data_IF_146133117878
#
_entry.id   IF_146133117878
#
_cell.length_a   1.000
_cell.length_b   1.000
_cell.length_c   1.000
_cell.angle_alpha   90.00
_cell.angle_beta   90.00
_cell.angle_gamma   90.00
#
_symmetry.space_group_name_H-M   'P 1'
#
loop_
_entity.id
_entity.type
_entity.pdbx_description
1 polymer ?
#
# COMPACT_ATOMS: atom_id res chain seq x y z
N UNK A 1 -22.05 -15.28 12.74
CA UNK A 1 -20.57 -15.95 12.13
C UNK A 1 -19.55 -15.41 13.20
N UNK A 2 -18.64 -16.44 13.46
CA UNK A 2 -17.50 -16.29 14.50
C UNK A 2 -16.33 -14.98 13.90
N UNK A 3 -16.04 -14.08 14.38
CA UNK A 3 -15.10 -13.37 13.62
C UNK A 3 -13.61 -14.43 13.69
N UNK A 4 -13.23 -14.70 12.27
CA UNK A 4 -12.35 -15.81 12.73
C UNK A 4 -10.96 -14.72 12.79
N UNK A 5 -10.29 -15.32 14.19
CA UNK A 5 -9.02 -15.00 14.90
C UNK A 5 -7.90 -14.91 13.86
N UNK A 6 -7.51 -13.69 13.51
CA UNK A 6 -5.87 -13.04 12.44
C UNK A 6 -5.25 -12.43 13.59
N UNK A 7 -3.87 -12.89 13.23
CA UNK A 7 -2.88 -12.82 13.25
C UNK A 7 -2.08 -11.78 13.05
N UNK A 8 -1.23 -11.15 13.34
CA UNK A 8 -0.26 -9.93 12.74
C UNK A 8 0.88 -9.90 12.99
N UNK A 9 1.71 -9.88 11.81
CA UNK A 9 3.09 -9.55 12.50
C UNK A 9 3.87 -7.95 11.17
N UNK A 10 4.49 -7.60 11.87
CA UNK A 10 5.41 -6.60 10.86
C UNK A 10 6.56 -7.36 11.00
N UNK A 11 6.48 -7.31 9.53
CA UNK A 11 8.12 -7.92 8.68
C UNK A 11 8.95 -7.28 8.06
N UNK A 12 10.19 -6.25 9.61
CA UNK A 12 10.90 -5.35 9.44
C UNK A 12 11.99 -6.39 7.86
N UNK A 13 12.45 -5.35 7.25
CA UNK A 13 13.43 -5.45 6.18
C UNK A 13 14.93 -5.75 6.78
N UNK A 14 15.53 -6.45 6.19
CA UNK A 14 17.32 -6.33 7.05
C UNK A 14 18.02 -5.22 6.40
N UNK A 15 17.54 -4.40 5.79
CA UNK A 15 18.46 -3.00 5.25
C UNK A 15 17.18 -1.70 6.00
N UNK A 16 16.42 -1.96 6.55
CA UNK A 16 15.48 -1.20 7.23
C UNK A 16 16.32 0.16 7.95
N UNK A 17 17.21 -0.17 9.07
CA UNK A 17 18.02 0.77 9.63
C UNK A 17 19.46 1.63 8.95
N UNK A 18 19.38 0.86 7.39
CA UNK A 18 20.57 0.87 6.16
C UNK A 18 19.36 1.87 5.31
N UNK A 19 18.51 2.42 5.17
CA UNK A 19 17.74 3.09 4.41
C UNK A 19 18.21 4.29 4.88
N UNK A 20 18.25 5.50 3.89
CA UNK A 20 18.72 6.82 4.15
C UNK A 20 17.28 7.10 4.93
N UNK A 21 16.35 7.32 4.78
CA UNK A 21 15.15 7.89 5.40
C UNK A 21 15.63 7.81 7.22
N UNK A 22 15.15 6.44 7.07
CA UNK A 22 15.53 5.85 8.67
C UNK A 22 17.15 6.52 9.43
N UNK A 23 18.01 6.83 8.68
CA UNK A 23 19.48 7.40 8.54
C UNK A 23 19.32 8.52 9.29
N UNK A 24 18.45 9.66 8.31
CA UNK A 24 17.94 10.64 8.39
C UNK A 24 17.64 10.89 9.79
N UNK A 25 16.48 10.60 10.11
CA UNK A 25 15.64 10.88 11.13
C UNK A 25 17.01 10.02 12.38
N UNK A 26 17.46 9.24 12.74
CA UNK A 26 18.17 8.68 13.34
C UNK A 26 19.58 9.65 14.13
N UNK A 27 19.67 10.93 12.92
CA UNK A 27 20.77 11.85 12.81
C UNK A 27 20.39 12.68 13.50
N UNK A 28 18.71 13.07 14.09
CA UNK A 28 18.58 13.93 14.99
C UNK A 28 18.40 13.77 16.04
N UNK A 29 19.06 14.82 16.55
CA UNK A 29 19.16 14.40 18.76
C UNK A 29 17.67 13.89 19.37
N UNK A 30 17.73 12.80 19.36
CA UNK A 30 15.89 11.91 20.28
C UNK A 30 15.96 10.95 19.04
N UNK A 31 16.76 10.77 18.12
CA UNK A 31 16.45 9.72 16.40
C UNK A 31 16.16 8.87 16.87
N UNK A 32 16.47 7.73 17.76
CA UNK A 32 16.52 6.39 18.42
C UNK A 32 15.35 6.45 18.53
N UNK A 33 14.71 7.35 19.60
CA UNK A 33 13.13 7.68 20.59
C UNK A 33 12.35 7.70 19.35
N UNK A 34 12.85 8.69 18.14
CA UNK A 34 11.68 8.71 16.72
C UNK A 34 11.56 7.45 15.86
N UNK A 35 12.83 6.65 15.76
CA UNK A 35 12.47 5.50 15.21
C UNK A 35 11.76 4.15 15.74
N UNK A 36 11.88 4.28 17.38
CA UNK A 36 11.12 3.68 18.39
C UNK A 36 9.25 3.90 17.91
N UNK A 37 9.26 5.33 18.18
CA UNK A 37 7.75 5.90 18.11
C UNK A 37 7.36 5.57 16.67
N UNK A 38 7.94 5.43 15.15
CA UNK A 38 7.38 5.01 14.33
C UNK A 38 7.34 3.21 14.20
N UNK A 39 8.09 2.63 14.84
CA UNK A 39 7.73 1.49 14.90
C UNK A 39 6.50 0.95 15.50
N UNK A 40 6.28 1.99 16.81
CA UNK A 40 4.48 1.78 17.66
C UNK A 40 3.58 2.05 16.60
N UNK A 41 3.77 3.61 15.52
CA UNK A 41 2.52 3.35 14.85
C UNK A 41 2.35 2.81 13.82
N UNK A 42 3.24 2.24 13.45
CA UNK A 42 3.64 0.72 12.23
C UNK A 42 2.23 -0.31 12.40
N UNK A 43 2.85 -1.32 14.17
CA UNK A 43 1.96 -1.89 15.36
C UNK A 43 0.23 -1.27 15.56
N UNK A 44 0.38 0.35 15.84
CA UNK A 44 -1.05 0.63 15.76
C UNK A 44 -1.91 0.43 14.65
N UNK A 45 -1.23 0.74 13.23
CA UNK A 45 -2.01 0.62 12.15
C UNK A 45 -2.04 -0.90 11.95
N UNK A 46 -1.67 -1.78 12.38
CA UNK A 46 -1.34 -3.34 11.53
C UNK A 46 -2.73 -4.10 11.66
N UNK A 47 -3.70 -3.61 12.03
CA UNK A 47 -5.24 -4.22 12.00
C UNK A 47 -6.00 -3.49 10.57
N UNK A 48 -5.85 -2.10 10.56
CA UNK A 48 -5.62 -1.46 9.30
C UNK A 48 -5.53 -0.78 8.33
N UNK A 49 -4.86 -2.14 8.06
CA UNK A 49 -4.40 -1.52 5.96
C UNK A 49 -3.40 -0.46 6.45
N UNK A 50 -2.62 -0.62 7.32
CA UNK A 50 -1.47 0.54 7.21
C UNK A 50 -1.85 2.04 7.52
N UNK A 51 -3.52 1.80 8.05
CA UNK A 51 -4.20 3.74 8.51
C UNK A 51 -4.33 3.51 9.56
N UNK A 52 -4.02 4.73 10.39
CA UNK A 52 -4.48 5.02 11.58
C UNK A 52 -5.80 6.08 11.52
N UNK A 53 -6.66 5.40 11.61
CA UNK A 53 -7.77 6.93 12.33
C UNK A 53 -7.97 7.84 13.34
N UNK A 54 -8.13 8.77 13.28
CA UNK A 54 -7.86 9.93 14.45
C UNK A 54 -9.59 9.94 14.71
N UNK A 55 -9.72 9.31 15.85
CA UNK A 55 -11.09 9.10 16.78
C UNK A 55 -11.58 11.12 17.15
N UNK A 56 -10.47 11.81 17.63
CA UNK A 56 -11.20 13.14 17.75
C UNK A 56 -10.97 12.98 19.52
N UNK A 57 -10.34 12.33 20.04
CA UNK A 57 -10.75 11.98 21.73
C UNK A 57 -9.67 13.38 22.35
N UNK A 58 -8.49 13.78 21.39
CA UNK A 58 -7.55 14.83 22.03
C UNK A 58 -7.73 15.38 20.99
N UNK A 59 -7.36 17.03 21.36
CA UNK A 59 -7.55 17.69 20.33
C UNK A 59 -6.88 17.98 19.24
N UNK A 60 -5.70 17.28 19.00
CA UNK A 60 -5.10 17.02 17.79
C UNK A 60 -4.36 15.66 17.59
N UNK A 61 -4.36 15.29 15.93
CA UNK A 61 -4.13 13.25 15.88
C UNK A 61 -2.96 13.53 16.57
N UNK A 62 -1.70 14.08 16.70
CA UNK A 62 -0.56 14.18 17.84
C UNK A 62 -0.65 13.74 19.21
N UNK A 63 -1.49 14.71 19.16
CA UNK A 63 -1.73 14.49 20.74
C UNK A 63 -2.67 12.85 21.12
N UNK A 64 -3.49 12.82 20.19
CA UNK A 64 -4.18 11.10 20.45
C UNK A 64 -3.20 10.01 19.99
N UNK A 65 -2.21 10.17 19.09
CA UNK A 65 -0.97 9.05 19.27
C UNK A 65 -0.41 9.22 20.15
N UNK A 66 -0.16 10.43 20.82
CA UNK A 66 1.00 10.60 21.96
C UNK A 66 0.27 9.83 23.42
N UNK A 67 -0.99 9.88 23.54
CA UNK A 67 -1.47 8.97 24.22
C UNK A 67 -1.77 7.70 24.44
N UNK A 68 -1.82 7.05 22.97
CA UNK A 68 -1.89 5.67 22.99
C UNK A 68 -0.92 4.89 22.25
N UNK A 69 0.39 5.76 22.44
CA UNK A 69 1.67 4.80 22.34
C UNK A 69 2.33 5.52 23.49
N UNK A 70 1.85 6.24 24.70
CA UNK A 70 2.51 6.55 26.14
C UNK A 70 3.94 6.95 25.78
N UNK A 71 3.71 8.16 24.73
CA UNK A 71 5.32 8.73 24.25
C UNK A 71 5.11 10.26 24.72
N UNK A 72 6.07 11.10 24.33
CA UNK A 72 6.25 12.60 24.60
C UNK A 72 5.27 13.15 23.41
N UNK A 73 4.37 14.13 23.69
CA UNK A 73 3.68 14.91 22.71
C UNK A 73 4.70 15.24 21.46
N UNK A 74 5.76 15.94 21.85
CA UNK A 74 6.90 16.58 20.99
C UNK A 74 7.86 16.05 20.12
N UNK A 75 8.16 14.91 21.00
CA UNK A 75 8.22 13.23 19.95
C UNK A 75 7.76 13.19 19.19
N UNK A 76 6.35 12.94 19.52
CA UNK A 76 5.30 12.28 18.49
C UNK A 76 5.20 13.73 17.09
N UNK A 77 4.93 14.72 17.70
CA UNK A 77 5.13 15.75 16.72
C UNK A 77 6.02 15.71 15.29
N UNK A 78 7.34 15.87 16.13
CA UNK A 78 8.45 15.51 15.64
C UNK A 78 8.39 14.52 14.47
N UNK A 79 8.19 13.29 14.74
CA UNK A 79 8.06 12.29 14.34
C UNK A 79 6.61 12.26 12.95
N UNK A 80 5.81 12.56 13.33
CA UNK A 80 4.62 12.79 11.88
C UNK A 80 4.93 14.32 11.04
N UNK A 81 5.64 15.05 11.83
CA UNK A 81 6.36 16.03 10.61
C UNK A 81 7.61 15.59 10.01
N UNK A 82 8.31 14.48 10.01
CA UNK A 82 9.38 13.78 9.72
C UNK A 82 8.58 12.65 8.75
N UNK A 83 7.53 11.85 9.05
CA UNK A 83 6.85 10.63 8.27
C UNK A 83 6.72 11.48 7.18
N UNK A 84 5.37 12.86 6.88
CA UNK A 84 4.88 13.37 6.05
C UNK A 84 5.90 13.82 4.97
N UNK A 85 7.15 14.42 5.71
CA UNK A 85 7.96 15.41 4.66
C UNK A 85 9.20 14.14 3.75
N UNK A 86 9.22 13.35 4.28
CA UNK A 86 9.48 12.14 3.41
C UNK A 86 8.51 11.42 2.90
N UNK A 87 7.58 11.07 2.96
CA UNK A 87 6.80 10.43 2.50
C UNK A 87 6.42 9.47 2.86
N UNK A 88 6.38 8.96 3.98
CA UNK A 88 6.41 7.75 4.69
C UNK A 88 5.33 7.67 5.34
N UNK A 89 4.40 9.00 5.93
CA UNK A 89 2.83 8.88 6.03
C UNK A 89 2.25 9.88 4.70
N UNK A 90 0.63 10.01 4.46
CA UNK A 90 0.21 10.46 4.32
C UNK A 90 -1.04 10.84 4.60
N UNK A 91 -1.62 12.09 4.46
CA UNK A 91 -3.01 12.20 5.27
C UNK A 91 -4.19 11.86 4.01
N UNK A 92 -4.66 11.68 4.41
CA UNK A 92 -5.93 10.80 3.36
C UNK A 92 -6.90 11.78 3.49
N UNK A 93 -7.49 12.15 4.41
CA UNK A 93 -8.86 12.62 5.00
C UNK A 93 -8.54 13.31 6.14
N UNK A 94 -9.11 14.39 6.53
CA UNK A 94 -8.94 14.93 7.87
C UNK A 94 -8.64 13.74 9.22
N UNK A 95 -9.26 12.67 9.11
CA UNK A 95 -9.20 11.70 10.19
C UNK A 95 -8.62 10.55 10.06
N UNK A 96 -7.78 10.72 8.35
CA UNK A 96 -7.34 9.04 8.22
C UNK A 96 -5.88 9.58 8.00
N UNK A 97 -5.28 8.55 8.17
CA UNK A 97 -3.31 8.81 7.91
C UNK A 97 -2.97 7.52 7.63
N UNK A 98 -2.18 7.59 6.48
CA UNK A 98 -2.25 6.14 5.80
C UNK A 98 -0.42 6.27 5.83
N UNK A 99 0.25 5.27 6.79
CA UNK A 99 1.71 4.68 6.69
C UNK A 99 2.39 4.16 5.37
N UNK A 100 2.74 4.73 4.31
CA UNK A 100 2.90 4.33 2.92
C UNK A 100 3.83 3.23 2.55
N UNK A 101 4.93 2.82 3.51
CA UNK A 101 5.82 1.77 3.57
C UNK A 101 5.23 0.31 4.39
N UNK A 102 4.28 1.08 4.92
CA UNK A 102 3.82 -0.58 6.11
C UNK A 102 2.91 -1.20 5.62
N UNK A 103 2.01 -1.10 4.57
CA UNK A 103 1.83 -2.06 3.93
C UNK A 103 2.34 -3.41 3.36
N UNK A 104 3.55 -2.90 2.69
CA UNK A 104 4.75 -4.05 2.08
C UNK A 104 5.06 -4.83 3.70
N UNK A 105 4.78 -4.41 4.55
CA UNK A 105 5.65 -4.73 5.69
C UNK A 105 4.63 -5.73 6.92
N UNK A 106 3.86 -5.38 6.25
CA UNK A 106 2.28 -6.09 7.57
C UNK A 106 2.26 -7.86 6.41
N UNK A 107 2.68 -8.81 7.45
CA UNK A 107 1.71 -9.72 7.47
C UNK A 107 0.61 -10.50 8.05
N UNK A 108 -0.34 -11.06 7.12
CA UNK A 108 -1.42 -11.62 8.39
C UNK A 108 -1.35 -13.17 7.99
N UNK A 109 -1.66 -14.09 9.01
CA UNK A 109 -2.03 -15.50 9.12
C UNK A 109 -3.36 -15.80 10.01
N UNK A 110 -4.03 -16.63 9.22
CA UNK A 110 -5.35 -16.87 10.08
C UNK A 110 -5.34 -18.08 11.18
N UNK A 111 -6.18 -17.94 11.65
CA UNK A 111 -6.33 -19.05 13.31
C UNK A 111 -5.64 -20.28 12.96
N UNK A 112 -5.98 -20.93 11.92
CA UNK A 112 -6.00 -22.01 11.40
C UNK A 112 -4.17 -22.17 10.62
N UNK A 113 -3.44 -20.99 10.01
CA UNK A 113 -2.45 -21.12 9.58
C UNK A 113 -1.47 -21.15 10.37
N UNK A 114 -1.83 -20.56 11.69
CA UNK A 114 -0.86 -20.19 12.90
C UNK A 114 -1.12 -21.47 13.68
N UNK A 115 -1.77 -22.41 13.80
CA UNK A 115 -2.17 -23.59 14.20
C UNK A 115 -1.14 -24.48 13.92
N UNK A 116 -1.44 -24.56 12.31
CA UNK A 116 -0.11 -25.57 11.47
C UNK A 116 0.71 -24.82 11.66
N UNK A 117 1.46 -23.69 11.49
CA UNK A 117 2.55 -23.32 11.80
C UNK A 117 3.37 -23.74 13.64
N UNK A 118 2.61 -23.66 14.46
CA UNK A 118 2.65 -23.70 15.71
C UNK A 118 3.01 -25.28 15.72
N UNK A 119 2.04 -26.39 15.03
CA UNK A 119 2.29 -27.31 15.14
C UNK A 119 3.31 -28.30 13.89
N UNK A 120 3.94 -27.63 13.37
CA UNK A 120 5.14 -27.43 12.66
C UNK A 120 6.31 -27.49 13.56
N UNK A 121 6.19 -26.10 13.96
CA UNK A 121 7.55 -26.06 14.63
C UNK A 121 7.43 -26.74 15.74
N UNK A 122 6.63 -27.12 16.88
CA UNK A 122 6.34 -28.16 17.71
C UNK A 122 6.99 -29.73 17.47
N UNK A 123 6.84 -30.15 15.88
CA UNK A 123 6.93 -30.76 15.65
C UNK A 123 8.41 -31.12 15.34
N UNK A 124 8.89 -30.30 14.71
CA UNK A 124 10.25 -29.71 14.34
C UNK A 124 11.10 -29.66 15.45
N UNK A 125 10.36 -29.38 16.76
CA UNK A 125 11.40 -29.29 18.23
C UNK A 125 10.90 -30.80 18.96
N UNK A 126 9.88 -31.39 18.57
CA UNK A 126 9.82 -32.80 18.85
C UNK A 126 11.13 -33.87 18.32
N UNK A 127 10.91 -33.65 17.25
CA UNK A 127 12.55 -34.33 16.34
C UNK A 127 13.78 -34.58 16.80
N UNK A 128 13.79 -33.23 17.32
CA UNK A 128 15.14 -32.87 18.37
C UNK A 128 15.00 -33.92 19.25
N UNK A 129 14.10 -34.02 20.16
CA UNK A 129 13.68 -35.30 21.20
C UNK A 129 13.37 -36.34 20.61
N UNK A 130 14.05 -37.06 19.91
CA UNK A 130 13.62 -38.43 19.02
C UNK A 130 14.06 -39.78 19.89
N UNK A 131 13.65 -39.31 21.20
CA UNK A 131 14.11 -40.64 22.17
C UNK A 131 12.11 -40.85 22.74
N UNK A 132 11.51 -41.57 21.98
CA UNK A 132 10.27 -42.14 23.10
C UNK A 132 8.85 -40.81 22.98
N UNK A 133 7.89 -41.67 22.33
CA UNK A 133 6.66 -42.09 22.14
C UNK A 133 5.86 -42.14 21.02
N UNK A 134 5.50 -43.36 20.83
CA UNK A 134 4.01 -43.20 19.55
C UNK A 134 3.07 -43.03 20.21
N UNK A 135 2.16 -42.16 19.45
CA UNK A 135 0.58 -42.19 19.55
C UNK A 135 -0.19 -41.28 18.91
N UNK A 136 -0.84 -40.57 18.35
CA UNK A 136 -2.03 -40.11 17.92
C UNK A 136 -2.11 -40.58 16.37
N UNK A 137 -2.89 -40.99 16.02
CA UNK A 137 -2.98 -41.41 14.01
C UNK A 137 -4.28 -40.36 13.74
N UNK A 138 -5.67 -40.26 14.54
CA UNK A 138 -6.27 -39.76 14.16
C UNK A 138 -6.71 -38.12 14.25
N UNK A 139 -5.96 -37.57 14.78
CA UNK A 139 -5.59 -36.31 15.03
C UNK A 139 -4.83 -35.45 13.92
N UNK A 140 -3.71 -36.26 13.56
CA UNK A 140 -3.22 -36.46 12.06
C UNK A 140 -4.14 -35.92 10.89
N UNK A 141 -4.84 -37.23 10.77
CA UNK A 141 -5.47 -37.30 9.68
C UNK A 141 -6.97 -36.26 9.50
N UNK A 142 -7.39 -35.92 10.41
CA UNK A 142 -8.64 -34.42 10.98
C UNK A 142 -7.70 -32.82 10.63
N UNK A 143 -6.93 -32.99 10.28
CA UNK A 143 -5.72 -32.16 10.37
C UNK A 143 -5.33 -31.86 9.06
N UNK A 144 -4.92 -33.23 8.18
CA UNK A 144 -4.49 -33.26 6.87
C UNK A 144 -5.48 -32.95 5.77
N UNK A 145 -7.24 -33.02 6.21
CA UNK A 145 -8.19 -33.13 5.54
C UNK A 145 -8.77 -31.69 5.52
N UNK A 146 -8.18 -30.88 6.94
CA UNK A 146 -8.72 -29.30 7.16
C UNK A 146 -7.64 -28.29 5.92
N UNK A 147 -6.11 -29.09 6.24
CA UNK A 147 -5.23 -28.05 5.24
C UNK A 147 -5.15 -28.41 3.81
N UNK A 148 -5.98 -29.45 3.47
CA UNK A 148 -6.36 -29.82 1.71
C UNK A 148 -7.18 -28.60 1.14
N UNK A 149 -8.50 -28.35 2.29
CA UNK A 149 -9.92 -27.36 1.70
C UNK A 149 -8.95 -26.22 2.07
N UNK A 150 -8.53 -25.61 2.87
CA UNK A 150 -8.26 -24.06 2.98
C UNK A 150 -6.91 -23.80 1.99
N UNK A 151 -6.19 -24.91 1.95
CA UNK A 151 -4.93 -24.73 0.53
C UNK A 151 -5.76 -24.36 -1.01
N UNK A 152 -7.21 -25.04 -1.07
CA UNK A 152 -7.60 -24.76 -2.25
C UNK A 152 -8.28 -23.34 -2.04
N UNK A 153 -8.59 -22.75 -1.27
CA UNK A 153 -9.33 -21.57 -1.31
C UNK A 153 -7.85 -20.42 -1.17
N UNK A 154 -7.11 -20.53 -0.36
CA UNK A 154 -6.40 -19.87 -0.64
C UNK A 154 -5.67 -19.31 -2.00
N UNK A 155 -5.45 -21.06 -3.19
CA UNK A 155 -4.95 -20.90 -4.19
C UNK A 155 -6.36 -19.98 -4.91
N UNK A 156 -7.50 -20.52 -4.89
CA UNK A 156 -8.82 -19.66 -5.55
C UNK A 156 -8.67 -18.29 -5.31
N UNK A 157 -8.28 -17.99 -4.53
CA UNK A 157 -8.47 -16.02 -3.56
C UNK A 157 -7.25 -15.92 -4.23
N UNK A 158 -6.06 -16.63 -4.59
CA UNK A 158 -4.87 -15.67 -5.08
C UNK A 158 -4.96 -15.90 -6.45
N UNK A 159 -5.80 -16.80 -6.94
CA UNK A 159 -6.02 -16.71 -8.55
C UNK A 159 -7.18 -15.19 -8.80
N UNK A 160 -8.27 -15.14 -7.91
CA UNK A 160 -9.39 -14.13 -8.49
C UNK A 160 -8.60 -12.60 -8.22
N UNK A 161 -7.53 -12.54 -7.47
CA UNK A 161 -6.86 -11.63 -7.61
C UNK A 161 -5.70 -10.68 -8.39
N UNK A 162 -5.28 -12.27 -8.91
CA UNK A 162 -4.46 -12.37 -10.27
C UNK A 162 -5.37 -11.94 -11.12
N UNK A 163 -6.85 -12.21 -11.67
CA UNK A 163 -7.38 -12.14 -12.45
C UNK A 163 -8.04 -10.78 -12.15
N UNK A 164 -8.61 -9.86 -11.34
CA UNK A 164 -8.88 -8.70 -11.30
C UNK A 164 -7.75 -7.74 -11.59
N UNK A 165 -6.10 -8.14 -11.40
CA UNK A 165 -5.38 -7.42 -11.75
C UNK A 165 -4.96 -7.45 -13.06
N UNK A 166 -5.24 -8.86 -13.68
CA UNK A 166 -4.93 -8.88 -15.13
C UNK A 166 -6.08 -8.33 -15.93
N UNK A 167 -8.12 -8.20 -15.47
CA UNK A 167 -8.43 -7.63 -16.25
C UNK A 167 -8.12 -5.86 -15.90
N UNK A 168 -8.01 -5.33 -14.46
CA UNK A 168 -7.68 -4.24 -14.97
C UNK A 168 -6.46 -3.70 -15.92
N UNK A 169 -5.83 -4.30 -15.14
CA UNK A 169 -4.23 -3.96 -16.59
C UNK A 169 -5.02 -4.09 -18.57
N UNK A 170 -5.77 -5.61 -18.75
CA UNK A 170 -6.64 -4.95 -20.02
C UNK A 170 -7.40 -3.91 -20.15
N UNK A 171 -8.26 -3.60 -19.41
CA UNK A 171 -9.56 -2.69 -19.30
C UNK A 171 -8.16 -0.73 -19.44
N UNK A 172 -7.27 -0.94 -18.60
CA UNK A 172 -6.21 0.40 -18.50
C UNK A 172 -5.85 0.23 -20.12
N UNK A 173 -5.32 -0.60 -20.89
CA UNK A 173 -4.72 -0.81 -22.10
C UNK A 173 -5.48 -0.83 -23.51
N UNK A 174 -6.73 -1.10 -23.26
CA UNK A 174 -7.85 -0.88 -23.94
C UNK A 174 -8.58 0.58 -23.98
N UNK A 175 -8.84 1.16 -23.13
CA UNK A 175 -9.08 2.68 -22.92
C UNK A 175 -7.86 3.17 -23.72
N UNK A 176 -6.79 2.94 -23.22
CA UNK A 176 -6.05 4.04 -23.87
C UNK A 176 -5.27 3.99 -25.78
N UNK A 177 -5.83 2.83 -26.05
CA UNK A 177 -5.42 2.07 -27.20
C UNK A 177 -6.77 2.71 -27.83
N UNK A 178 -8.66 2.71 -27.52
CA UNK A 178 -9.43 3.42 -27.92
C UNK A 178 -9.79 5.30 -27.77
N UNK A 179 -8.92 5.77 -27.19
CA UNK A 179 -8.75 7.06 -26.55
C UNK A 179 -7.79 7.60 -27.48
N UNK A 180 -6.60 6.98 -27.74
CA UNK A 180 -5.59 7.27 -28.71
C UNK A 180 -6.36 7.22 -30.27
N UNK A 181 -7.27 5.98 -30.59
CA UNK A 181 -7.71 5.70 -32.05
C UNK A 181 -9.08 6.89 -32.31
N UNK A 182 -9.70 7.43 -30.89
CA UNK A 182 -10.68 8.53 -31.47
C UNK A 182 -10.40 9.92 -31.35
N UNK A 183 -9.22 10.35 -31.03
CA UNK A 183 -8.72 11.58 -30.27
C UNK A 183 -7.49 12.15 -30.74
N UNK A 184 -6.59 10.83 -31.63
CA UNK A 184 -5.64 11.10 -32.49
C UNK A 184 -5.41 12.90 -33.29
N UNK A 185 -4.28 13.33 -32.65
CA UNK A 185 -4.31 15.19 -33.32
C UNK A 185 -5.56 15.88 -32.71
N UNK A 186 -6.31 15.42 -31.95
CA UNK A 186 -7.32 16.61 -31.70
C UNK A 186 -7.30 16.59 -30.16
N UNK A 187 -6.91 15.99 -29.60
CA UNK A 187 -6.73 15.80 -28.36
C UNK A 187 -6.38 16.99 -27.36
N UNK A 188 -6.07 18.00 -26.70
CA UNK A 188 -5.33 18.59 -26.02
C UNK A 188 -5.99 18.71 -24.33
N UNK A 189 -5.05 19.11 -23.50
CA UNK A 189 -5.68 19.16 -22.28
C UNK A 189 -4.31 19.91 -21.53
N UNK A 190 -4.88 20.84 -20.06
CA UNK A 190 -4.05 21.21 -19.62
C UNK A 190 -4.21 20.96 -18.58
N UNK A 191 -2.83 20.31 -17.66
CA UNK A 191 -2.94 19.82 -16.48
C UNK A 191 -3.49 20.75 -15.00
N UNK A 192 -4.36 19.66 -14.57
CA UNK A 192 -5.22 20.42 -13.61
C UNK A 192 -4.50 20.94 -12.47
N UNK A 193 -4.95 22.20 -11.90
CA UNK A 193 -4.01 21.97 -10.43
C UNK A 193 -5.52 22.05 -9.19
N UNK A 194 -4.56 21.76 -7.99
CA UNK A 194 -3.45 21.08 -7.75
C UNK A 194 -3.27 19.73 -8.65
N UNK A 195 -1.78 19.83 -9.12
CA UNK A 195 -1.19 18.97 -9.71
C UNK A 195 -1.62 17.15 -9.14
N UNK A 196 -2.03 16.60 -9.81
CA UNK A 196 -2.48 14.78 -8.92
C UNK A 196 -1.01 14.08 -9.58
N UNK A 197 -0.62 14.31 -11.16
CA UNK A 197 0.38 13.44 -11.47
C UNK A 197 1.53 13.39 -11.09
N UNK A 198 2.00 13.98 -9.85
CA UNK A 198 3.40 14.22 -9.71
C UNK A 198 4.18 15.02 -9.68
N UNK A 199 4.79 15.85 -9.38
CA UNK A 199 5.38 17.30 -9.29
C UNK A 199 6.71 17.09 -10.61
N UNK A 200 6.26 16.58 -11.64
CA UNK A 200 7.02 16.95 -12.91
C UNK A 200 6.49 17.56 -14.02
N UNK A 201 5.08 18.01 -13.76
CA UNK A 201 4.15 19.18 -15.01
C UNK A 201 4.30 20.43 -14.27
N UNK A 202 5.00 21.66 -14.85
CA UNK A 202 4.58 23.07 -14.03
C UNK A 202 3.34 23.57 -14.27
N UNK A 203 2.43 23.99 -13.35
CA UNK A 203 1.60 25.01 -13.63
C UNK A 203 0.62 25.39 -15.03
N UNK A 204 0.27 25.22 -15.71
CA UNK A 204 -1.00 25.45 -16.56
C UNK A 204 0.10 25.07 -17.51
N UNK A 205 0.97 23.84 -17.63
CA UNK A 205 1.11 22.75 -18.97
C UNK A 205 0.29 22.03 -19.65
N UNK A 206 0.38 22.48 -21.12
CA UNK A 206 -0.48 21.53 -22.53
C UNK A 206 -0.17 20.50 -22.84
N UNK A 207 -0.42 19.95 -22.75
CA UNK A 207 -0.11 18.46 -23.13
C UNK A 207 -0.88 17.93 -24.28
N UNK A 208 -0.44 17.72 -25.74
CA UNK A 208 -1.27 17.36 -26.90
C UNK A 208 -0.96 15.52 -27.09
N UNK A 209 -1.94 15.18 -27.29
CA UNK A 209 -2.10 13.34 -28.16
C UNK A 209 -1.18 14.28 -29.66
N UNK A 210 -0.93 13.71 -30.15
CA UNK A 210 -0.33 13.51 -31.59
C UNK A 210 -0.73 12.71 -32.60
N UNK A 211 -0.74 12.61 -33.72
CA UNK A 211 -1.44 11.70 -34.55
C UNK A 211 -0.55 10.34 -34.57
N UNK A 212 0.87 10.20 -33.97
CA UNK A 212 1.74 9.29 -34.08
C UNK A 212 1.31 8.40 -32.03
N UNK A 213 0.19 8.73 -31.66
CA UNK A 213 -0.25 8.24 -30.53
C UNK A 213 0.73 8.86 -28.82
N UNK A 214 1.88 9.71 -29.54
CA UNK A 214 2.76 10.56 -28.50
C UNK A 214 2.02 11.39 -27.41
N UNK A 215 2.13 11.42 -26.54
CA UNK A 215 1.81 12.68 -25.27
C UNK A 215 2.82 13.76 -25.95
N UNK A 216 2.48 14.84 -26.10
CA UNK A 216 3.45 16.15 -26.39
C UNK A 216 3.58 17.05 -25.20
N UNK A 217 4.66 17.45 -24.67
CA UNK A 217 4.17 18.91 -24.19
C UNK A 217 4.43 20.35 -24.61
N UNK A 218 3.79 21.25 -24.98
CA UNK A 218 3.64 22.03 -25.88
C UNK A 218 4.74 23.26 -25.59
N UNK A 219 4.43 23.20 -23.72
CA UNK A 219 4.70 24.24 -22.83
C UNK A 219 6.34 24.04 -23.07
N UNK A 220 6.93 22.82 -23.25
CA UNK A 220 8.60 22.53 -23.53
C UNK A 220 9.09 22.33 -24.75
N UNK A 221 8.01 22.05 -25.49
CA UNK A 221 7.64 21.77 -26.96
C UNK A 221 8.80 20.00 -27.13
N UNK A 222 8.13 19.32 -26.20
CA UNK A 222 9.20 17.96 -25.78
C UNK A 222 7.90 16.65 -25.65
N UNK A 223 8.52 15.98 -26.21
CA UNK A 223 7.53 15.05 -26.20
C UNK A 223 7.83 14.22 -24.44
N UNK A 224 6.96 13.01 -23.92
CA UNK A 224 6.83 12.77 -22.75
C UNK A 224 7.64 11.51 -22.78
N UNK A 225 8.64 11.20 -22.02
CA UNK A 225 9.10 10.08 -21.52
C UNK A 225 8.28 8.87 -21.06
N UNK A 226 8.33 7.78 -20.60
CA UNK A 226 8.01 6.50 -20.89
C UNK A 226 6.58 6.76 -19.06
N UNK A 227 7.68 7.16 -18.32
CA UNK A 227 7.00 7.59 -16.86
C UNK A 227 6.22 8.83 -16.84
N UNK A 228 6.47 10.32 -17.44
CA UNK A 228 5.53 11.14 -17.55
C UNK A 228 4.30 10.78 -18.49
N UNK A 229 4.33 9.54 -19.34
CA UNK A 229 2.96 9.20 -20.20
C UNK A 229 2.05 8.60 -19.30
N UNK A 230 3.00 7.78 -19.17
CA UNK A 230 2.30 6.56 -17.65
C UNK A 230 1.25 7.22 -16.41
N UNK A 231 2.12 8.44 -16.34
CA UNK A 231 1.30 9.15 -15.19
C UNK A 231 0.26 9.95 -15.69
N UNK A 232 -0.12 10.41 -16.82
CA UNK A 232 -0.97 11.05 -17.38
C UNK A 232 -1.92 9.61 -17.83
N UNK A 233 -2.07 8.96 -18.24
CA UNK A 233 -2.42 7.59 -18.72
C UNK A 233 -2.92 6.99 -17.44
N UNK A 234 -2.74 7.22 -16.45
CA UNK A 234 -3.46 6.79 -15.33
C UNK A 234 -4.61 7.93 -14.94
N UNK A 235 -4.05 8.91 -14.82
CA UNK A 235 -4.77 10.32 -14.23
C UNK A 235 -6.03 10.56 -15.41
N UNK A 236 -5.76 10.23 -16.67
CA UNK A 236 -6.80 10.27 -17.80
C UNK A 236 -8.08 9.00 -17.49
N UNK A 237 -7.48 7.38 -17.27
CA UNK A 237 -7.94 6.47 -16.69
C UNK A 237 -9.04 6.38 -15.29
N UNK A 238 -8.22 7.44 -14.06
CA UNK A 238 -8.72 7.60 -13.57
C UNK A 238 -10.81 8.88 -13.52
N UNK A 239 -10.14 8.90 -14.44
CA UNK A 239 -10.79 10.32 -14.64
C UNK A 239 -12.20 9.71 -15.85
N UNK A 240 -11.90 8.49 -16.41
CA UNK A 240 -12.50 8.13 -17.66
C UNK A 240 -14.11 8.74 -17.92
N UNK A 241 -14.78 8.71 -16.70
CA UNK A 241 -16.19 8.72 -16.84
C UNK A 241 -16.22 10.27 -16.96
N UNK A 242 -15.53 11.03 -16.71
CA UNK A 242 -15.88 12.61 -16.65
C UNK A 242 -15.34 12.97 -17.81
N UNK A 243 -14.63 12.50 -18.38
CA UNK A 243 -13.28 12.83 -19.58
C UNK A 243 -14.69 12.66 -20.92
N UNK A 244 -15.67 11.04 -20.85
CA UNK A 244 -16.56 10.80 -21.54
C UNK A 244 -17.56 11.44 -21.53
N UNK A 245 -18.50 12.13 -20.55
CA UNK A 245 -19.48 12.97 -20.23
C UNK A 245 -19.27 14.44 -21.33
N UNK A 246 -17.26 14.99 -20.92
CA UNK A 246 -17.24 16.15 -21.47
C UNK A 246 -17.08 16.22 -22.95
N UNK A 247 -16.79 14.79 -23.65
CA UNK A 247 -16.19 15.12 -24.62
C UNK A 247 -17.41 14.57 -25.60
N UNK A 248 -18.85 14.04 -25.36
CA UNK A 248 -20.00 13.81 -25.71
C UNK A 248 -20.91 14.98 -26.13
N UNK A 249 -20.50 16.16 -25.05
CA UNK A 249 -20.93 17.47 -25.44
C UNK A 249 -20.68 18.77 -26.70
N UNK A 250 -19.96 18.07 -27.74
CA UNK A 250 -19.31 18.69 -28.66
C UNK A 250 -19.64 18.11 -30.01
#
# INVERSE_FOLDING_TARGET
MGNSKRYYWLKLMKDFFQTARIKKMRKIAGGDTYVIIYLKMMLLSINSEAIIEYEEVENTFADEIALILDEDIENVKVVIAFLIANNLMTQIDEHNYRLNEVEYLIGSETDSAQRVRKHRDEKRALQCNKYEINSNTDIDEELEIELDVDRQIEIENNKEKELKEENNRKEFFDFKNEFIKLHSGKFKFKVPYPNPMSLSFIEGTVLQLKENGYLHNTTIKKDLNKEQAFNVWDYLYANRDYLLTQLSEK
#
